data_IF_655599201085
#
_entry.id   IF_655599201085
#
_cell.length_a   1.000
_cell.length_b   1.000
_cell.length_c   1.000
_cell.angle_alpha   90.00
_cell.angle_beta   90.00
_cell.angle_gamma   90.00
#
_symmetry.space_group_name_H-M   'P 1'
#
loop_
_entity.id
_entity.type
_entity.pdbx_description
1 polymer ?
#
# COMPACT_ATOMS: atom_id res chain seq x y z
N UNK A 1 -22.75 23.26 -3.99
CA UNK A 1 -21.21 23.65 -4.18
C UNK A 1 -20.16 23.45 -2.82
N UNK A 2 -20.90 23.93 -1.86
CA UNK A 2 -20.31 23.57 -0.17
C UNK A 2 -19.95 21.54 0.19
N UNK A 3 -20.48 21.06 -0.65
CA UNK A 3 -20.22 19.51 -0.21
C UNK A 3 -19.51 19.07 -1.15
N UNK A 4 -19.12 19.47 -2.41
CA UNK A 4 -18.23 18.90 -2.91
C UNK A 4 -16.49 19.01 -2.32
N UNK A 5 -17.03 20.64 -1.97
CA UNK A 5 -15.26 21.32 -1.18
C UNK A 5 -14.97 20.30 -0.03
N UNK A 6 -16.16 19.53 0.52
CA UNK A 6 -16.02 19.25 2.20
C UNK A 6 -15.43 17.48 1.52
N UNK A 7 -15.31 17.14 0.38
CA UNK A 7 -14.98 15.67 0.25
C UNK A 7 -13.68 15.47 -0.57
N UNK A 8 -13.22 16.30 -0.84
CA UNK A 8 -11.56 16.43 -1.32
C UNK A 8 -10.85 17.05 -0.29
N UNK A 9 -11.34 17.51 0.56
CA UNK A 9 -10.48 17.68 2.10
C UNK A 9 -10.31 15.99 3.10
N UNK A 10 -11.12 15.71 2.85
CA UNK A 10 -11.37 14.46 3.76
C UNK A 10 -10.40 13.51 3.22
N UNK A 11 -10.02 13.19 1.75
CA UNK A 11 -8.35 12.21 0.97
C UNK A 11 -7.08 12.81 1.13
N UNK A 12 -6.88 14.01 1.21
CA UNK A 12 -5.97 14.42 1.42
C UNK A 12 -5.43 14.84 2.53
N UNK A 13 -6.39 15.34 3.47
CA UNK A 13 -5.75 15.33 4.83
C UNK A 13 -5.60 13.83 5.32
N UNK A 14 -6.21 12.69 4.91
CA UNK A 14 -6.11 11.49 5.24
C UNK A 14 -4.99 11.03 4.80
N UNK A 15 -4.63 11.25 3.38
CA UNK A 15 -3.14 11.13 3.21
C UNK A 15 -2.07 11.84 3.99
N UNK A 16 -2.47 13.05 4.08
CA UNK A 16 -1.45 13.94 4.73
C UNK A 16 -1.35 13.09 6.34
N UNK A 17 -2.01 13.03 6.89
CA UNK A 17 -2.36 12.39 8.14
C UNK A 17 -0.89 10.85 8.55
N UNK A 18 -1.27 10.18 7.35
CA UNK A 18 -1.02 8.75 7.54
C UNK A 18 0.67 9.05 7.19
N UNK A 19 0.74 9.95 5.89
CA UNK A 19 2.33 9.79 5.94
C UNK A 19 2.93 11.00 6.64
N UNK A 20 2.22 11.76 7.35
CA UNK A 20 2.67 12.44 8.84
C UNK A 20 3.44 11.39 10.26
N UNK A 21 2.34 10.48 9.94
CA UNK A 21 2.54 9.45 11.22
C UNK A 21 3.92 8.38 10.80
N UNK A 22 3.87 7.96 9.64
CA UNK A 22 5.03 7.36 8.98
C UNK A 22 6.22 7.81 9.08
N UNK A 23 6.51 9.01 8.79
CA UNK A 23 7.23 9.86 8.89
C UNK A 23 7.44 10.26 10.41
N UNK A 24 6.96 10.54 11.40
CA UNK A 24 7.08 10.43 12.72
C UNK A 24 7.96 9.38 13.55
N UNK A 25 6.86 8.43 13.30
CA UNK A 25 7.38 7.08 13.58
C UNK A 25 8.42 6.55 13.36
N UNK A 26 9.38 6.92 11.86
CA UNK A 26 9.96 6.58 11.24
C UNK A 26 11.27 7.64 11.92
N UNK A 27 10.91 8.66 12.28
CA UNK A 27 12.15 10.21 12.79
C UNK A 27 11.80 9.45 14.37
N UNK A 28 11.12 8.90 15.06
CA UNK A 28 11.60 8.15 16.22
C UNK A 28 12.41 7.62 16.52
N UNK A 29 11.98 6.07 15.64
CA UNK A 29 13.25 4.87 15.08
C UNK A 29 14.79 5.86 14.93
N UNK A 30 14.80 6.75 14.17
CA UNK A 30 16.26 7.07 13.68
C UNK A 30 16.55 7.84 15.03
N UNK A 31 15.95 8.29 15.37
CA UNK A 31 16.36 9.17 16.94
C UNK A 31 16.70 8.26 18.23
N UNK A 32 16.20 6.99 18.06
CA UNK A 32 16.37 5.87 18.91
C UNK A 32 17.77 5.24 18.67
N UNK A 33 17.57 4.90 17.77
CA UNK A 33 19.01 4.12 16.79
C UNK A 33 19.74 4.52 15.94
N UNK A 34 20.58 5.99 15.94
CA UNK A 34 21.32 6.60 15.95
C UNK A 34 22.75 5.61 14.57
N UNK A 35 22.68 4.67 14.72
CA UNK A 35 23.44 3.46 13.81
C UNK A 35 22.86 3.02 12.65
N UNK A 36 21.65 3.78 12.53
CA UNK A 36 20.83 3.35 11.12
C UNK A 36 21.29 5.04 10.01
N UNK A 37 22.15 5.87 10.97
CA UNK A 37 22.52 6.85 9.83
C UNK A 37 23.94 6.92 9.10
N UNK A 38 24.62 5.48 10.08
CA UNK A 38 25.62 5.01 9.32
C UNK A 38 25.95 5.33 8.00
N UNK A 39 27.02 5.01 7.14
CA UNK A 39 27.44 5.22 5.44
C UNK A 39 26.91 3.10 5.59
N UNK A 40 26.14 3.74 4.30
CA UNK A 40 25.15 1.93 3.82
C UNK A 40 24.32 1.48 4.21
N UNK A 41 23.95 2.21 5.33
CA UNK A 41 22.49 2.53 5.66
C UNK A 41 21.03 3.60 5.75
N UNK A 42 22.11 4.38 5.64
CA UNK A 42 21.28 5.71 5.97
C UNK A 42 20.67 6.08 4.25
N UNK A 43 21.25 5.44 2.94
CA UNK A 43 20.04 5.10 1.94
C UNK A 43 19.22 4.51 1.85
N UNK A 44 18.69 3.71 2.42
CA UNK A 44 17.22 3.01 2.78
C UNK A 44 16.65 4.06 3.37
N UNK A 45 16.99 4.48 4.62
CA UNK A 45 16.08 6.01 5.87
C UNK A 45 15.58 6.70 4.39
N UNK A 46 16.93 7.34 3.59
CA UNK A 46 16.45 8.24 3.12
C UNK A 46 15.73 7.90 1.51
N UNK A 47 15.69 6.83 1.30
CA UNK A 47 14.39 5.78 0.04
C UNK A 47 13.39 6.42 0.68
N UNK A 48 12.87 5.61 2.01
CA UNK A 48 11.69 6.03 2.64
C UNK A 48 11.41 7.11 2.55
N UNK A 49 12.43 7.98 3.44
CA UNK A 49 11.64 9.35 3.06
C UNK A 49 11.53 10.01 2.03
N UNK A 50 12.32 9.90 0.97
CA UNK A 50 11.79 10.46 -0.55
C UNK A 50 10.69 9.98 -0.81
N UNK A 51 10.23 8.50 -0.79
CA UNK A 51 9.12 7.82 -1.58
C UNK A 51 8.37 8.28 -0.57
N UNK A 52 7.95 8.86 0.84
CA UNK A 52 7.08 9.13 1.73
C UNK A 52 6.44 10.63 1.16
N UNK A 53 7.49 11.43 1.21
CA UNK A 53 7.25 12.71 0.65
C UNK A 53 6.45 13.16 -0.58
N UNK A 54 6.52 11.83 -1.75
CA UNK A 54 6.61 11.73 -2.71
C UNK A 54 4.65 11.17 -2.94
N UNK A 55 4.58 10.20 -1.81
CA UNK A 55 3.47 9.98 -1.40
C UNK A 55 2.47 11.38 -0.83
N UNK A 56 3.18 12.08 -0.27
CA UNK A 56 2.42 13.25 0.35
C UNK A 56 2.30 14.14 -0.82
N UNK A 57 3.45 14.29 -1.35
CA UNK A 57 2.89 15.13 -2.32
C UNK A 57 1.34 14.89 -3.54
N UNK A 58 1.57 13.61 -3.72
CA UNK A 58 0.80 13.43 -4.81
C UNK A 58 -0.69 12.91 -3.72
N UNK A 59 -0.32 12.78 -2.87
CA UNK A 59 -2.20 12.76 -1.65
C UNK A 59 -2.64 14.06 -1.68
N UNK A 60 -1.69 14.96 -1.72
CA UNK A 60 -2.45 16.64 -1.46
C UNK A 60 -2.56 16.69 -3.31
N UNK A 61 -1.46 16.61 -3.44
CA UNK A 61 -1.89 17.56 -5.09
C UNK A 61 -2.85 17.15 -5.56
N UNK A 62 -3.21 15.67 -5.69
CA UNK A 62 -4.41 15.13 -6.59
C UNK A 62 -6.25 15.51 -5.91
N UNK A 63 -5.91 15.23 -4.80
CA UNK A 63 -7.84 15.51 -4.54
C UNK A 63 -7.94 17.34 -4.58
N UNK A 64 -6.46 17.97 -4.35
CA UNK A 64 -6.89 19.35 -4.44
C UNK A 64 -7.59 19.76 -5.39
N UNK A 65 -7.28 19.78 -6.64
CA UNK A 65 -7.56 19.70 -7.91
C UNK A 65 -8.47 18.90 -8.91
N UNK A 66 -9.17 17.80 -8.16
CA UNK A 66 -9.83 17.03 -8.74
C UNK A 66 -10.73 17.18 -9.42
N UNK A 67 -11.07 17.18 -10.93
CA UNK A 67 -12.52 16.82 -11.42
C UNK A 67 -13.53 15.81 -10.75
N UNK A 68 -14.79 15.65 -11.03
CA UNK A 68 -15.46 14.87 -10.32
C UNK A 68 -15.21 13.00 -10.93
N UNK A 69 -14.80 12.95 -11.90
CA UNK A 69 -14.10 11.81 -12.67
C UNK A 69 -12.97 11.22 -11.60
N UNK A 70 -12.06 12.20 -11.90
CA UNK A 70 -10.89 11.90 -11.27
C UNK A 70 -11.21 11.88 -9.74
N UNK A 71 -12.00 12.36 -8.80
CA UNK A 71 -12.69 12.06 -7.57
C UNK A 71 -13.40 10.71 -7.03
N UNK A 72 -14.16 10.60 -8.43
CA UNK A 72 -14.96 9.03 -8.37
C UNK A 72 -14.04 7.89 -8.59
N UNK A 73 -12.71 7.75 -9.32
CA UNK A 73 -11.33 7.17 -9.47
C UNK A 73 -10.97 7.33 -7.97
N UNK A 74 -10.89 7.85 -7.11
CA UNK A 74 -9.70 8.11 -5.81
C UNK A 74 -10.57 7.15 -4.86
N UNK A 75 -12.01 7.54 -4.59
CA UNK A 75 -12.93 6.82 -4.02
C UNK A 75 -13.24 5.60 -4.07
N UNK A 76 -13.05 5.27 -4.87
CA UNK A 76 -13.11 3.84 -5.49
C UNK A 76 -11.82 3.42 -5.43
N UNK A 77 -10.36 3.55 -5.34
CA UNK A 77 -9.29 3.50 -4.85
C UNK A 77 -9.02 3.75 -3.34
N UNK A 78 -9.53 4.22 -3.01
CA UNK A 78 -9.43 4.46 -1.35
C UNK A 78 -10.44 3.21 -0.97
N UNK A 79 -11.64 2.81 -1.39
CA UNK A 79 -12.26 1.55 -1.16
C UNK A 79 -11.42 0.51 -0.71
N UNK A 80 -10.72 -0.02 -1.91
CA UNK A 80 -10.41 -0.90 -2.36
C UNK A 80 -8.58 -0.90 -1.33
N UNK A 81 -7.89 0.35 -1.25
CA UNK A 81 -6.85 0.37 -0.68
C UNK A 81 -6.46 0.02 0.84
N UNK A 82 -8.03 0.55 1.78
CA UNK A 82 -8.41 0.68 2.74
C UNK A 82 -8.43 -1.26 3.18
N UNK A 83 -9.04 -2.15 2.48
CA UNK A 83 -9.37 -3.29 2.27
C UNK A 83 -7.51 -3.65 2.12
N UNK A 84 -6.85 -3.61 1.30
CA UNK A 84 -5.24 -3.90 0.78
C UNK A 84 -4.64 -3.57 2.29
N UNK A 85 -4.61 -2.38 2.68
CA UNK A 85 -3.95 -1.87 4.22
C UNK A 85 -4.18 -2.96 5.11
N UNK A 86 -5.61 -3.21 5.21
CA UNK A 86 -6.25 -4.57 6.52
C UNK A 86 -5.21 -5.67 5.97
N UNK A 87 -5.48 -6.05 4.88
CA UNK A 87 -4.77 -7.45 4.14
C UNK A 87 -3.05 -7.23 4.88
N UNK A 88 -2.50 -6.03 4.14
CA UNK A 88 -1.41 -6.05 4.54
C UNK A 88 -0.67 -6.15 6.35
N UNK A 89 -1.71 -6.05 7.08
CA UNK A 89 -2.07 -5.75 8.70
C UNK A 89 -1.72 -7.21 9.33
N UNK A 90 -2.22 -8.00 8.53
CA UNK A 90 -3.12 -9.32 8.70
C UNK A 90 -2.33 -10.17 8.24
N UNK A 91 -1.08 -10.27 6.87
CA UNK A 91 -0.08 -10.28 6.28
C UNK A 91 0.86 -10.58 7.53
N UNK A 92 1.31 -9.38 7.71
CA UNK A 92 2.55 -8.87 8.71
C UNK A 92 2.15 -9.63 10.12
N UNK A 93 0.96 -9.68 10.64
CA UNK A 93 0.77 -10.59 11.87
C UNK A 93 0.86 -11.99 11.73
N UNK A 94 0.36 -12.32 10.42
CA UNK A 94 0.84 -13.92 10.31
C UNK A 94 2.02 -14.12 10.36
N UNK A 95 2.83 -13.71 9.83
CA UNK A 95 4.20 -14.18 9.50
C UNK A 95 4.86 -13.85 10.53
N UNK A 96 4.42 -12.24 12.20
CA UNK A 96 5.14 -12.20 12.77
C UNK A 96 4.82 -12.82 14.30
N UNK A 97 3.77 -13.37 13.85
CA UNK A 97 3.31 -14.25 15.38
C UNK A 97 2.57 -15.29 15.47
N UNK A 98 2.34 -16.21 13.83
CA UNK A 98 2.21 -17.04 13.84
C UNK A 98 3.19 -18.04 13.21
N UNK A 99 3.37 -19.49 14.19
CA UNK A 99 4.63 -20.39 13.59
C UNK A 99 3.79 -21.15 13.03
N UNK A 100 4.06 -21.07 11.64
CA UNK A 100 3.29 -22.15 10.65
C UNK A 100 4.48 -22.90 10.00
N UNK A 101 5.41 -22.43 10.15
CA UNK A 101 6.52 -23.87 9.50
C UNK A 101 6.94 -23.15 7.81
N UNK A 102 7.96 -23.83 7.67
CA UNK A 102 8.61 -22.94 6.22
C UNK A 102 7.62 -23.23 5.08
N UNK A 103 7.08 -24.15 5.10
CA UNK A 103 5.85 -24.74 4.26
C UNK A 103 4.44 -23.69 3.90
N UNK A 104 4.23 -23.66 4.65
CA UNK A 104 2.76 -23.47 5.35
C UNK A 104 2.76 -21.56 4.95
N UNK A 105 4.50 -21.47 5.83
CA UNK A 105 4.41 -19.57 5.55
C UNK A 105 4.86 -19.23 4.05
N UNK A 106 5.49 -19.95 3.02
CA UNK A 106 5.45 -19.44 2.04
C UNK A 106 4.52 -19.96 0.99
N UNK A 107 3.49 -20.58 1.44
CA UNK A 107 2.15 -20.44 0.81
C UNK A 107 0.98 -19.35 1.30
N UNK A 108 1.05 -18.82 2.25
CA UNK A 108 0.54 -18.09 3.36
C UNK A 108 1.22 -16.70 2.58
N UNK A 109 2.13 -15.96 2.23
CA UNK A 109 2.74 -14.70 2.14
C UNK A 109 2.54 -14.67 0.47
N UNK A 110 2.66 -16.03 -0.20
CA UNK A 110 1.76 -15.99 -1.64
C UNK A 110 0.49 -15.78 -1.75
N UNK A 111 -0.11 -16.47 -0.91
CA UNK A 111 -1.82 -16.18 -0.90
C UNK A 111 -2.34 -14.89 -0.65
N UNK A 112 -1.66 -13.94 0.00
CA UNK A 112 -1.77 -12.80 0.17
C UNK A 112 -1.39 -11.40 -0.68
N UNK A 113 0.03 -11.71 -1.22
CA UNK A 113 0.06 -11.33 -2.27
C UNK A 113 -0.83 -11.55 -3.44
N UNK A 114 -1.05 -12.47 -3.80
CA UNK A 114 -2.09 -12.91 -5.02
C UNK A 114 -3.23 -11.86 -4.40
N UNK A 115 -3.88 -12.59 -4.08
CA UNK A 115 -5.23 -11.30 -3.25
C UNK A 115 -4.65 -10.48 -3.10
N UNK A 116 -3.39 -9.52 -2.70
CA UNK A 116 -3.63 -7.78 -3.09
C UNK A 116 -3.54 -7.52 -4.92
N UNK A 117 -2.61 -8.83 -5.39
CA UNK A 117 -2.64 -7.94 -7.06
C UNK A 117 -4.09 -8.38 -7.48
N UNK A 118 -4.96 -8.78 -7.20
CA UNK A 118 -6.39 -9.14 -7.59
C UNK A 118 -7.16 -8.11 -7.19
N UNK A 119 -6.50 -7.86 -5.78
CA UNK A 119 -7.36 -6.26 -5.79
C UNK A 119 -6.54 -4.89 -6.08
N UNK A 120 -6.00 -4.83 -6.30
CA UNK A 120 -5.38 -3.73 -7.21
C UNK A 120 -5.66 -3.85 -8.80
N UNK A 121 -5.84 -4.91 -9.62
CA UNK A 121 -7.04 -5.59 -10.61
C UNK A 121 -8.31 -5.24 -10.54
N UNK A 122 -8.81 -5.37 -9.42
CA UNK A 122 -10.56 -4.97 -9.05
C UNK A 122 -10.30 -3.61 -8.56
N UNK A 123 -9.40 -2.82 -8.45
CA UNK A 123 -9.44 -1.06 -7.84
C UNK A 123 -9.27 -0.59 -9.55
N UNK A 124 -8.88 -0.72 -10.29
CA UNK A 124 -8.60 -0.99 -12.00
C UNK A 124 -9.82 -0.93 -12.37
N UNK A 125 -10.78 -2.31 -12.44
CA UNK A 125 -12.03 -2.37 -12.58
C UNK A 125 -13.26 -1.68 -12.31
N UNK A 126 -13.00 -0.90 -11.05
CA UNK A 126 -14.06 0.25 -10.42
C UNK A 126 -13.56 0.94 -11.00
N UNK A 127 -12.75 1.35 -10.94
CA UNK A 127 -12.14 3.24 -11.22
C UNK A 127 -13.13 2.96 -12.98
N UNK A 128 -12.52 2.04 -13.82
CA UNK A 128 -13.03 2.28 -14.85
C UNK A 128 -14.72 2.12 -15.05
N UNK A 129 -14.99 1.29 -14.54
CA UNK A 129 -16.88 1.19 -14.76
C UNK A 129 -17.50 2.08 -14.25
N UNK A 130 -16.57 2.66 -12.49
CA UNK A 130 -17.35 4.18 -12.66
C UNK A 130 -16.99 5.23 -13.32
N UNK A 131 -15.72 5.57 -14.26
CA UNK A 131 -15.66 6.89 -14.82
C UNK A 131 -15.75 6.42 -16.21
N UNK A 132 -15.92 5.37 -16.95
CA UNK A 132 -15.37 4.72 -18.49
C UNK A 132 -14.58 4.98 -18.66
N UNK A 133 -13.32 5.88 -18.35
CA UNK A 133 -11.76 5.81 -18.61
C UNK A 133 -10.85 4.90 -17.75
N UNK A 134 -10.44 4.19 -19.07
CA UNK A 134 -9.54 3.36 -18.92
C UNK A 134 -7.77 4.18 -17.77
N UNK A 135 -7.36 5.16 -18.19
CA UNK A 135 -6.62 5.64 -16.99
C UNK A 135 -7.13 6.17 -16.13
N UNK A 136 -8.19 6.78 -15.50
CA UNK A 136 -9.04 7.03 -14.16
C UNK A 136 -9.39 5.68 -13.68
N UNK A 137 -9.13 4.29 -13.96
CA UNK A 137 -8.92 3.11 -13.31
C UNK A 137 -7.70 3.09 -12.86
N UNK A 138 -6.67 3.01 -13.94
CA UNK A 138 -5.47 2.70 -13.34
C UNK A 138 -4.99 3.57 -12.26
N UNK A 139 -5.26 4.93 -11.98
CA UNK A 139 -5.08 6.22 -11.31
C UNK A 139 -5.63 5.45 -9.90
N UNK A 140 -6.80 4.86 -9.53
CA UNK A 140 -7.28 4.27 -9.10
C UNK A 140 -6.82 3.68 -7.98
N UNK A 141 -6.03 2.48 -9.28
CA UNK A 141 -5.70 1.33 -8.83
C UNK A 141 -4.21 2.14 -7.82
N UNK A 142 -3.22 2.59 -8.63
CA UNK A 142 -2.20 3.20 -7.97
C UNK A 142 -2.41 4.21 -6.49
N UNK A 143 -3.66 4.77 -6.48
CA UNK A 143 -4.54 5.03 -5.27
C UNK A 143 -4.54 4.64 -4.38
N UNK A 144 -4.84 3.17 -4.59
CA UNK A 144 -5.17 2.32 -3.59
C UNK A 144 -4.52 1.49 -3.36
N UNK A 145 -2.76 1.45 -3.90
CA UNK A 145 -1.27 1.07 -3.22
C UNK A 145 -0.80 2.31 -2.28
N UNK A 146 -0.66 3.30 -2.60
CA UNK A 146 -0.24 4.27 -1.65
C UNK A 146 -0.96 4.59 -0.53
N UNK A 147 -2.69 4.26 -0.40
CA UNK A 147 -3.31 4.26 0.78
C UNK A 147 -3.03 2.68 1.79
N UNK A 148 -2.79 1.58 0.65
CA UNK A 148 -2.79 0.54 1.05
C UNK A 148 -0.96 0.14 1.84
N UNK A 149 0.36 0.66 1.23
CA UNK A 149 1.30 0.79 1.67
C UNK A 149 1.17 1.47 3.00
N UNK A 150 0.56 2.55 3.35
CA UNK A 150 0.84 3.63 4.09
C UNK A 150 0.04 2.49 5.20
N UNK A 151 -1.01 2.05 5.12
CA UNK A 151 -1.13 1.82 6.33
C UNK A 151 -0.59 0.14 6.94
N UNK A 152 0.15 -0.45 5.85
CA UNK A 152 0.96 -1.38 5.90
C UNK A 152 2.42 -1.11 6.89
N UNK A 153 2.82 0.45 6.68
CA UNK A 153 4.39 1.30 7.22
C UNK A 153 4.03 1.35 8.59
N UNK A 154 2.53 2.03 8.44
CA UNK A 154 2.17 2.47 10.23
C UNK A 154 2.10 1.33 11.01
N UNK A 155 1.21 0.10 10.77
CA UNK A 155 1.50 -1.12 11.08
C UNK A 155 2.78 -1.70 11.45
N UNK A 156 3.64 -1.78 9.97
CA UNK A 156 4.87 -2.25 10.72
C UNK A 156 5.98 -1.24 11.83
N UNK A 157 5.88 -0.15 11.44
CA UNK A 157 6.25 0.48 12.45
C UNK A 157 6.18 0.29 13.90
N UNK A 158 4.80 0.82 14.20
CA UNK A 158 3.86 0.19 15.36
C UNK A 158 4.28 -1.48 16.10
N UNK A 159 4.02 -1.67 15.30
CA UNK A 159 4.87 -3.82 15.66
C UNK A 159 6.51 -3.57 15.97
N UNK A 160 7.01 -2.67 15.41
CA UNK A 160 8.77 -2.87 15.75
C UNK A 160 8.42 -2.07 17.42
N UNK A 161 7.85 -0.93 17.40
CA UNK A 161 7.88 -0.46 19.11
C UNK A 161 6.99 -1.22 19.70
N UNK A 162 6.28 -1.94 20.01
CA UNK A 162 5.16 -2.86 20.61
C UNK A 162 5.59 -3.97 21.31
N UNK A 163 6.61 -4.75 19.54
CA UNK A 163 7.32 -5.76 19.79
C UNK A 163 8.20 -6.17 19.45
N UNK A 164 9.05 -5.34 19.89
CA UNK A 164 10.44 -5.41 19.43
C UNK A 164 10.65 -6.88 19.59
N UNK A 165 11.23 -7.47 20.84
CA UNK A 165 11.66 -8.73 21.35
C UNK A 165 11.00 -9.95 20.91
N UNK A 166 9.58 -10.38 20.07
CA UNK A 166 9.12 -10.87 19.26
C UNK A 166 10.21 -11.10 18.09
N UNK A 167 9.97 -9.29 17.33
CA UNK A 167 10.94 -9.29 15.95
C UNK A 167 12.49 -9.61 16.16
N UNK A 168 13.25 -9.21 17.46
CA UNK A 168 14.74 -9.68 17.78
C UNK A 168 14.54 -11.20 17.72
N UNK A 169 13.43 -12.05 18.34
CA UNK A 169 13.76 -13.63 18.43
C UNK A 169 13.19 -14.32 16.79
N UNK A 170 12.08 -13.64 15.87
CA UNK A 170 12.06 -14.00 14.81
C UNK A 170 13.63 -14.14 13.79
N UNK A 171 13.99 -12.72 13.66
CA UNK A 171 15.06 -12.20 12.79
C UNK A 171 15.98 -12.54 13.37
N UNK A 172 16.54 -13.81 14.42
CA UNK A 172 17.90 -13.36 15.07
C UNK A 172 18.95 -14.20 13.86
N UNK A 173 18.28 -15.11 13.12
CA UNK A 173 19.10 -15.72 11.78
C UNK A 173 19.91 -14.42 11.23
N UNK A 174 18.63 -14.01 10.51
CA UNK A 174 19.05 -12.54 10.17
C UNK A 174 20.22 -11.22 10.04
N UNK A 175 20.02 -10.95 11.65
CA UNK A 175 20.61 -10.56 12.69
C UNK A 175 22.12 -10.69 12.51
N UNK A 176 21.98 -12.34 12.66
CA UNK A 176 23.99 -13.15 12.76
C UNK A 176 24.70 -12.44 11.51
N UNK A 177 23.84 -12.59 10.12
CA UNK A 177 24.30 -12.47 9.14
C UNK A 177 24.79 -11.03 8.48
N UNK A 178 23.75 -9.96 8.94
CA UNK A 178 23.82 -8.19 9.16
C UNK A 178 25.01 -7.62 9.41
N UNK A 179 25.69 -8.14 10.27
CA UNK A 179 26.81 -7.31 11.05
C UNK A 179 26.86 -6.31 12.10
N UNK A 180 25.43 -5.80 12.31
CA UNK A 180 25.10 -4.97 13.56
C UNK A 180 25.06 -5.54 14.81
N UNK A 181 25.64 -4.57 15.44
CA UNK A 181 25.69 -5.09 17.13
C UNK A 181 24.65 -4.37 18.09
N UNK A 182 23.70 -3.99 17.28
CA UNK A 182 22.78 -3.90 18.38
C UNK A 182 20.89 -4.65 17.33
N UNK A 183 20.28 -5.49 18.24
CA UNK A 183 19.61 -6.33 17.66
C UNK A 183 18.23 -5.35 17.58
N UNK A 184 18.00 -4.48 18.11
CA UNK A 184 16.91 -3.62 17.98
C UNK A 184 16.97 -2.71 17.02
N UNK A 185 17.88 -1.93 17.30
CA UNK A 185 18.42 -1.26 15.77
C UNK A 185 18.34 -1.96 14.34
N UNK A 186 18.42 -3.90 14.40
CA UNK A 186 18.51 -4.33 13.19
C UNK A 186 17.30 -4.50 13.12
N UNK A 187 16.24 -5.06 13.85
CA UNK A 187 14.40 -5.15 13.94
C UNK A 187 13.79 -3.85 13.02
N UNK A 188 14.47 -2.16 13.49
CA UNK A 188 14.10 -1.48 12.58
C UNK A 188 14.56 -1.60 11.51
N UNK A 189 15.84 -1.66 11.33
CA UNK A 189 16.58 -1.31 10.21
C UNK A 189 15.62 -2.62 8.72
N UNK A 190 15.44 -3.69 8.92
CA UNK A 190 14.65 -4.77 8.37
C UNK A 190 13.39 -4.07 8.20
N UNK A 191 12.69 -3.53 8.87
CA UNK A 191 11.73 -2.86 8.67
C UNK A 191 11.89 -1.89 7.87
N UNK A 192 12.99 -1.17 7.84
CA UNK A 192 12.89 0.11 6.99
C UNK A 192 13.32 -0.51 5.61
N UNK A 193 13.98 -1.53 5.07
CA UNK A 193 14.72 -2.07 3.76
C UNK A 193 13.06 -2.41 3.70
N UNK A 194 12.15 -3.25 4.33
CA UNK A 194 11.02 -3.74 3.03
C UNK A 194 10.23 -2.52 3.14
N UNK A 195 9.83 -1.89 3.87
CA UNK A 195 9.48 -0.34 3.89
C UNK A 195 10.01 0.11 2.40
N UNK A 196 10.94 0.35 2.22
CA UNK A 196 11.82 1.07 1.19
C UNK A 196 11.33 0.12 -0.51
N UNK A 197 11.31 -0.93 -0.11
CA UNK A 197 10.59 -2.07 -1.15
C UNK A 197 8.83 -1.98 -1.57
N UNK A 198 8.47 -2.00 -0.69
CA UNK A 198 7.10 -1.95 -0.48
C UNK A 198 6.33 -0.46 -1.25
N UNK A 199 7.23 0.75 -0.84
CA UNK A 199 6.28 2.07 -1.44
C UNK A 199 6.96 2.31 -2.87
N UNK A 200 7.81 1.52 -3.50
CA UNK A 200 8.28 0.91 -4.57
C UNK A 200 7.68 0.33 -5.74
N UNK A 201 7.41 -0.75 -5.23
CA UNK A 201 7.11 -1.73 -5.91
C UNK A 201 5.60 -1.99 -5.99
N UNK A 202 4.48 -1.47 -4.68
CA UNK A 202 3.92 -1.69 -5.04
C UNK A 202 2.89 -0.86 -6.01
N UNK A 203 3.15 0.48 -5.75
CA UNK A 203 2.31 1.47 -7.12
C UNK A 203 2.87 0.55 -8.32
N UNK A 204 4.02 0.41 -8.92
CA UNK A 204 4.45 -0.75 -9.98
C UNK A 204 3.51 -1.62 -10.57
N UNK A 205 3.41 -2.34 -9.21
CA UNK A 205 2.12 -4.05 -9.53
C UNK A 205 1.05 -3.30 -9.70
N UNK A 206 0.28 -2.61 -9.01
CA UNK A 206 -0.60 -1.92 -8.59
C UNK A 206 -0.92 -0.94 -10.33
N UNK A 207 -0.34 -0.71 -11.16
CA UNK A 207 0.12 -0.02 -12.19
C UNK A 207 -0.23 -1.77 -13.22
N UNK A 208 0.45 -2.06 -13.44
CA UNK A 208 -0.16 -3.67 -13.98
C UNK A 208 -1.46 -4.35 -14.10
N UNK A 209 -1.41 -4.56 -12.92
CA UNK A 209 -2.84 -5.32 -12.58
C UNK A 209 -3.97 -4.43 -12.39
N UNK A 210 -3.63 -3.01 -12.29
CA UNK A 210 -4.64 -1.93 -12.59
C UNK A 210 -5.24 -1.74 -13.89
N UNK A 211 -4.17 -1.82 -14.87
CA UNK A 211 -4.33 -1.65 -16.40
C UNK A 211 -4.75 -2.72 -16.49
N UNK A 212 -4.44 -4.04 -16.11
CA UNK A 212 -5.38 -5.69 -17.00
C UNK A 212 -6.79 -5.46 -16.15
N UNK A 213 -7.08 -5.19 -14.97
CA UNK A 213 -8.45 -4.84 -14.46
C UNK A 213 -9.31 -3.82 -15.30
N UNK A 214 -8.30 -2.94 -15.81
CA UNK A 214 -9.17 -1.52 -16.43
C UNK A 214 -9.41 -2.16 -17.90
N UNK A 215 -8.36 -2.62 -18.27
CA UNK A 215 -8.93 -3.16 -19.90
C UNK A 215 -9.76 -4.24 -19.45
N UNK A 216 -9.86 -4.97 -18.76
CA UNK A 216 -11.14 -6.74 -18.90
C UNK A 216 -12.18 -5.11 -18.52
N UNK A 217 -12.45 -4.66 -17.43
CA UNK A 217 -13.78 -4.16 -16.93
C UNK A 217 -14.43 -3.20 -18.49
N UNK A 218 -13.58 -2.41 -19.33
CA UNK A 218 -14.09 -1.80 -20.43
C UNK A 218 -14.34 -2.74 -21.85
N UNK A 219 -13.36 -3.58 -21.50
CA UNK A 219 -13.87 -5.16 -22.76
C UNK A 219 -15.56 -5.49 -22.32
N UNK A 220 -15.53 -5.87 -20.82
CA UNK A 220 -17.24 -6.05 -20.65
C UNK A 220 -18.17 -5.30 -20.85
N UNK A 221 -17.89 -3.66 -20.92
CA UNK A 221 -18.67 -2.52 -21.05
C UNK A 221 -19.13 -2.66 -22.21
N UNK A 222 -17.80 -2.98 -23.27
CA UNK A 222 -18.21 -2.48 -24.36
C UNK A 222 -18.96 -3.31 -25.16
N UNK A 223 -18.85 -5.15 -24.68
CA UNK A 223 -20.07 -6.34 -24.94
C UNK A 223 -21.30 -6.20 -24.40
N UNK A 224 -21.49 -5.55 -23.45
CA UNK A 224 -22.51 -5.21 -22.92
C UNK A 224 -23.59 -4.35 -23.90
N UNK A 225 -23.06 -3.26 -24.33
CA UNK A 225 -23.18 -2.15 -25.23
C UNK A 225 -23.78 -2.50 -26.83
N UNK A 226 -22.97 -3.78 -26.83
CA UNK A 226 -22.85 -4.48 -28.31
C UNK A 226 -24.53 -5.30 -28.02
N UNK A 227 -25.20 -5.58 -26.97
CA UNK A 227 -26.33 -6.31 -26.73
C UNK A 227 -25.86 -8.21 -26.51
N UNK A 228 -24.95 -8.43 -25.97
CA UNK A 228 -24.13 -9.55 -26.31
C UNK A 228 -24.55 -10.24 -24.85
N UNK A 229 -24.43 -9.26 -23.81
CA UNK A 229 -24.52 -10.04 -22.58
C UNK A 229 -26.17 -10.29 -22.04
N UNK A 230 -27.44 -9.65 -22.95
CA UNK A 230 -28.57 -10.15 -22.20
C UNK A 230 -29.11 -11.55 -22.96
N UNK A 231 -28.70 -12.35 -21.59
CA UNK A 231 -29.90 -13.46 -21.04
C UNK A 231 -30.40 -13.07 -20.02
N UNK A 232 -31.67 -12.29 -20.66
CA UNK A 232 -32.72 -11.97 -19.59
C UNK A 232 -33.55 -13.23 -18.81
N UNK A 233 -32.98 -13.71 -18.01
CA UNK A 233 -34.23 -15.09 -17.48
C UNK A 233 -35.69 -14.09 -17.98
N UNK A 234 -36.55 -14.80 -18.97
CA UNK A 234 -37.55 -14.20 -18.75
C UNK A 234 -38.58 -15.23 -17.84
N UNK A 235 -39.12 -14.78 -17.12
CA UNK A 235 -39.56 -14.42 -15.85
C UNK A 235 -41.22 -13.38 -15.70
#
# INVERSE_FOLDING_TARGET
MRALFKKNVVLWLAMLCGVLLDLALMGVGLLWYPSLLEAGRASTAMTCVVMLLVYGCVGIGLPIKASQAVMAALWQGTAVGLIIGVIFAVDMSVEDFIDLGRQASLFSTLGFMLLIFLLFGLAGARGTQKTRHIPLGILGSLWSALIGVLIALLFGFAVNFLFTQRLEHILSSDYVSSGMSDPQAFTFFHSLESASSHLMEAPLIAAVCGTIGALTMQGLISLRGRGFLFVRPRS
#
